data_IF_853950817672
#
_entry.id   IF_853950817672
#
_cell.length_a   1.000
_cell.length_b   1.000
_cell.length_c   1.000
_cell.angle_alpha   90.00
_cell.angle_beta   90.00
_cell.angle_gamma   90.00
#
_symmetry.space_group_name_H-M   'P 1'
#
loop_
_entity.id
_entity.type
_entity.pdbx_description
1 polymer ?
#
# COMPACT_ATOMS: atom_id res chain seq x y z
N UNK A 1 -21.32 16.40 1.72
CA UNK A 1 -21.06 15.39 2.02
C UNK A 1 -20.78 13.85 1.32
N UNK A 2 -19.47 14.17 0.49
CA UNK A 2 -19.66 12.76 -0.55
C UNK A 2 -18.29 12.24 -0.70
N UNK A 3 -16.90 12.81 -0.01
CA UNK A 3 -15.72 12.33 -0.10
C UNK A 3 -15.54 10.87 0.52
N UNK A 4 -16.41 10.65 2.00
CA UNK A 4 -16.04 9.87 3.40
C UNK A 4 -16.41 8.31 2.83
N UNK A 5 -16.73 8.19 1.44
CA UNK A 5 -17.04 6.73 1.24
C UNK A 5 -16.34 6.21 0.06
N UNK A 6 -15.79 7.21 -0.70
CA UNK A 6 -14.68 7.05 -1.80
C UNK A 6 -13.55 5.96 -1.89
N UNK A 7 -13.27 5.48 -0.16
CA UNK A 7 -11.81 4.55 -0.10
C UNK A 7 -12.35 3.14 0.60
N UNK A 8 -13.86 3.28 0.59
CA UNK A 8 -14.14 2.17 1.31
C UNK A 8 -14.95 0.78 0.47
N UNK A 9 -14.50 0.59 -0.48
CA UNK A 9 -15.06 -0.14 -1.52
C UNK A 9 -15.50 -1.97 -1.42
N UNK A 10 -14.17 -2.03 -0.70
CA UNK A 10 -13.94 -3.35 -0.59
C UNK A 10 -14.83 -3.86 0.56
N UNK A 11 -15.47 -4.59 0.92
CA UNK A 11 -15.73 -5.08 2.71
C UNK A 11 -15.92 -6.74 2.49
N UNK A 12 -15.34 -7.64 3.24
CA UNK A 12 -15.70 -8.99 3.57
C UNK A 12 -15.39 -9.67 2.35
N UNK A 13 -14.08 -9.23 1.84
CA UNK A 13 -13.68 -9.89 0.89
C UNK A 13 -14.27 -9.56 -0.74
N UNK A 14 -15.25 -8.78 -0.73
CA UNK A 14 -16.03 -7.96 -2.12
C UNK A 14 -15.48 -6.85 -2.19
N UNK A 15 -15.83 -6.51 -3.50
CA UNK A 15 -15.87 -5.20 -3.95
C UNK A 15 -17.22 -4.87 -4.44
N UNK A 16 -17.77 -3.82 -3.47
CA UNK A 16 -19.49 -3.77 -4.04
C UNK A 16 -19.44 -2.86 -5.19
N UNK A 17 -18.43 -2.45 -6.00
CA UNK A 17 -18.85 -2.02 -7.36
C UNK A 17 -18.82 -3.35 -8.72
N UNK A 18 -18.73 -4.90 -8.01
CA UNK A 18 -19.68 -6.35 -8.55
C UNK A 18 -20.55 -6.47 -7.52
N UNK A 19 -21.80 -5.82 -8.31
CA UNK A 19 -22.63 -6.58 -7.46
C UNK A 19 -23.37 -8.39 -8.13
N UNK A 20 -23.53 -9.02 -7.10
CA UNK A 20 -23.52 -10.64 -7.56
C UNK A 20 -24.78 -11.05 -8.35
N UNK A 21 -25.82 -9.83 -8.07
CA UNK A 21 -27.22 -10.16 -9.05
C UNK A 21 -26.99 -9.81 -10.64
N UNK A 22 -26.13 -9.13 -10.58
CA UNK A 22 -25.41 -8.76 -11.79
C UNK A 22 -24.06 -9.36 -13.04
N UNK A 23 -22.90 -9.83 -11.38
CA UNK A 23 -22.18 -10.00 -12.06
C UNK A 23 -21.63 -11.69 -11.71
N UNK A 24 -22.37 -12.04 -10.80
CA UNK A 24 -21.70 -13.62 -10.49
C UNK A 24 -22.10 -14.60 -11.70
N UNK A 25 -23.03 -14.30 -12.67
CA UNK A 25 -23.02 -14.86 -13.68
C UNK A 25 -22.77 -13.87 -15.14
N UNK A 26 -21.98 -14.90 -16.14
CA UNK A 26 -21.68 -13.92 -17.17
C UNK A 26 -23.10 -14.21 -18.06
N UNK A 27 -23.11 -12.92 -18.75
CA UNK A 27 -24.48 -12.24 -19.48
C UNK A 27 -24.39 -11.77 -20.90
N UNK A 28 -22.98 -12.01 -21.11
CA UNK A 28 -22.50 -11.26 -22.37
C UNK A 28 -20.99 -10.73 -22.53
N UNK A 29 -20.34 -10.52 -23.58
CA UNK A 29 -19.22 -9.77 -23.86
C UNK A 29 -18.74 -8.73 -23.16
N UNK A 30 -17.81 -8.82 -22.46
CA UNK A 30 -16.78 -7.85 -21.69
C UNK A 30 -15.43 -7.90 -21.86
N UNK A 31 -14.48 -6.56 -22.18
CA UNK A 31 -12.91 -6.31 -21.78
C UNK A 31 -12.72 -6.09 -20.84
N UNK A 32 -11.61 -6.37 -20.55
CA UNK A 32 -10.87 -5.80 -19.72
C UNK A 32 -9.06 -5.27 -19.68
N UNK A 33 -9.02 -4.50 -19.22
CA UNK A 33 -7.34 -4.56 -19.06
C UNK A 33 -6.34 -5.00 -18.39
N UNK A 34 -5.08 -5.84 -18.86
CA UNK A 34 -3.85 -6.41 -18.53
C UNK A 34 -2.80 -5.53 -17.87
N UNK A 35 -2.41 -4.95 -17.31
CA UNK A 35 -1.25 -4.52 -17.21
C UNK A 35 -0.15 -5.65 -16.21
N UNK A 36 1.14 -5.46 -16.59
CA UNK A 36 2.16 -5.92 -15.67
C UNK A 36 3.20 -5.36 -15.23
N UNK A 37 3.86 -5.86 -14.48
CA UNK A 37 5.41 -5.77 -13.72
C UNK A 37 5.94 -4.54 -13.97
N UNK A 38 5.13 -3.44 -13.38
CA UNK A 38 5.40 -2.24 -13.07
C UNK A 38 7.05 -2.05 -12.25
N UNK A 39 7.58 -3.25 -12.15
CA UNK A 39 8.84 -3.29 -11.73
C UNK A 39 9.59 -2.12 -11.14
N UNK A 40 9.21 -1.10 -10.41
CA UNK A 40 9.76 0.27 -9.97
C UNK A 40 11.53 -0.17 -9.46
N UNK A 41 12.07 0.83 -9.89
CA UNK A 41 13.73 0.59 -10.05
C UNK A 41 14.23 -0.41 -11.12
N UNK A 42 13.36 -0.92 -11.70
CA UNK A 42 14.17 -2.06 -12.26
C UNK A 42 14.82 -1.55 -13.72
N UNK A 43 14.61 -0.22 -14.51
CA UNK A 43 14.88 0.20 -15.62
C UNK A 43 16.28 1.31 -15.94
N UNK A 44 16.58 1.76 -14.92
CA UNK A 44 17.68 1.88 -14.22
C UNK A 44 18.90 0.66 -13.92
N UNK A 45 18.41 0.18 -13.15
CA UNK A 45 19.27 -1.12 -12.62
C UNK A 45 20.13 -1.98 -14.36
N UNK A 46 18.33 -2.43 -15.32
CA UNK A 46 18.80 -2.60 -16.44
C UNK A 46 19.71 -2.33 -17.10
N UNK A 47 19.66 -1.04 -17.33
CA UNK A 47 19.98 0.28 -18.53
C UNK A 47 21.55 0.78 -18.23
N UNK A 48 21.85 0.91 -16.94
CA UNK A 48 23.26 1.20 -16.15
C UNK A 48 23.87 -0.18 -16.02
N UNK A 49 23.01 -1.03 -15.44
CA UNK A 49 23.75 -2.20 -14.53
C UNK A 49 24.62 -2.18 -13.35
N UNK A 50 23.94 -0.58 -12.24
CA UNK A 50 23.58 -0.32 -10.92
C UNK A 50 22.37 -1.23 -10.19
N UNK A 51 22.79 -2.62 -9.52
CA UNK A 51 22.01 -3.05 -8.96
C UNK A 51 21.81 -3.14 -7.03
N UNK A 52 22.74 -2.06 -7.13
CA UNK A 52 23.06 -1.73 -5.99
C UNK A 52 22.83 -0.32 -5.52
N UNK A 53 22.55 0.54 -5.96
CA UNK A 53 22.55 1.79 -6.01
C UNK A 53 20.77 2.54 -6.21
N UNK A 54 20.26 1.98 -5.28
CA UNK A 54 18.44 1.92 -5.32
C UNK A 54 17.61 3.32 -5.11
N UNK A 55 18.24 4.06 -4.33
CA UNK A 55 18.03 4.74 -3.70
C UNK A 55 17.40 6.28 -4.51
N UNK A 56 17.40 6.62 -5.78
CA UNK A 56 16.95 7.59 -6.21
C UNK A 56 15.75 7.67 -7.46
N UNK A 57 15.50 6.58 -7.55
CA UNK A 57 15.40 6.56 -9.45
C UNK A 57 14.45 5.44 -10.04
N UNK A 58 13.05 5.70 -9.21
CA UNK A 58 11.79 5.16 -9.80
C UNK A 58 11.44 5.80 -10.65
N UNK A 59 11.69 7.39 -11.33
CA UNK A 59 10.90 8.09 -12.15
C UNK A 59 10.60 7.47 -13.35
N UNK A 60 11.38 6.59 -14.04
CA UNK A 60 10.90 6.65 -14.71
C UNK A 60 9.32 5.21 -15.56
N UNK A 61 9.58 4.63 -14.51
CA UNK A 61 8.49 3.45 -14.14
C UNK A 61 7.26 3.81 -13.51
N UNK A 62 7.12 5.64 -12.42
CA UNK A 62 6.21 6.39 -11.99
C UNK A 62 5.92 6.90 -13.63
N UNK A 63 6.61 7.27 -14.47
CA UNK A 63 5.94 8.57 -15.06
C UNK A 63 4.94 7.03 -16.37
N UNK A 64 5.56 6.10 -16.61
CA UNK A 64 5.26 5.22 -17.67
C UNK A 64 3.48 4.50 -16.71
N UNK A 65 3.66 4.34 -15.42
CA UNK A 65 2.61 4.13 -14.54
C UNK A 65 1.52 4.57 -14.30
N UNK A 66 1.64 6.66 -14.66
CA UNK A 66 0.69 7.31 -14.79
C UNK A 66 -0.09 7.80 -16.00
N UNK A 67 1.25 7.45 -17.13
CA UNK A 67 0.38 6.92 -18.45
C UNK A 67 -0.44 6.05 -19.20
N UNK A 68 0.16 4.80 -18.10
CA UNK A 68 -0.87 3.55 -18.79
C UNK A 68 -2.30 3.67 -17.68
N UNK A 69 -2.37 4.33 -16.51
CA UNK A 69 -3.46 5.07 -15.56
C UNK A 69 -4.25 5.97 -16.80
N UNK A 70 -3.63 6.76 -17.48
CA UNK A 70 -4.10 8.16 -17.75
C UNK A 70 -4.92 7.36 -19.55
N UNK A 71 -3.96 6.43 -19.84
CA UNK A 71 -4.57 5.92 -21.48
C UNK A 71 -5.59 5.54 -21.24
N UNK A 72 -5.71 4.33 -19.62
CA UNK A 72 -6.88 3.36 -19.54
C UNK A 72 -7.95 4.80 -19.25
N UNK A 73 -7.52 5.06 -18.95
CA UNK A 73 -8.81 6.29 -18.30
C UNK A 73 -9.18 7.14 -19.14
N UNK A 74 -8.78 7.28 -20.63
CA UNK A 74 -9.08 7.93 -21.65
C UNK A 74 -10.43 6.35 -22.50
N UNK A 75 -10.03 5.45 -22.12
CA UNK A 75 -11.10 4.44 -23.15
C UNK A 75 -12.84 4.60 -23.21
N UNK A 76 -13.02 4.66 -24.33
CA UNK A 76 -14.73 4.24 -23.97
C UNK A 76 -15.15 3.21 -25.09
N UNK A 77 -15.97 2.56 -24.79
CA UNK A 77 -16.34 2.28 -23.74
C UNK A 77 -15.17 2.03 -22.46
N UNK A 78 -15.74 1.89 -21.28
CA UNK A 78 -14.98 1.73 -20.39
C UNK A 78 -14.26 0.28 -20.27
N UNK A 79 -13.28 -0.24 -19.82
CA UNK A 79 -12.89 -1.95 -19.57
C UNK A 79 -13.92 -1.69 -17.84
N UNK A 80 -14.20 -3.26 -18.06
CA UNK A 80 -14.65 -3.78 -17.12
C UNK A 80 -14.05 -3.46 -15.58
N UNK A 81 -13.09 -4.32 -15.94
CA UNK A 81 -11.92 -3.93 -14.82
C UNK A 81 -10.27 -4.15 -15.14
N UNK A 82 -9.32 -3.55 -14.66
CA UNK A 82 -8.06 -3.63 -14.81
C UNK A 82 -7.51 -4.46 -13.73
N UNK A 83 -6.19 -5.59 -14.28
CA UNK A 83 -5.72 -6.42 -13.46
C UNK A 83 -4.46 -5.85 -13.82
N UNK A 84 -3.46 -5.84 -12.37
CA UNK A 84 -1.88 -5.44 -12.49
C UNK A 84 -1.24 -6.91 -12.38
N UNK A 85 -0.73 -7.73 -13.02
CA UNK A 85 -0.27 -8.57 -12.13
C UNK A 85 1.64 -8.48 -11.93
N UNK A 86 2.03 -9.63 -11.51
CA UNK A 86 3.64 -9.40 -11.77
C UNK A 86 4.22 -8.44 -10.48
N UNK A 87 5.58 -8.18 -10.71
CA UNK A 87 6.26 -8.07 -9.91
C UNK A 87 6.11 -6.17 -9.52
N UNK A 88 5.90 -6.12 -8.06
CA UNK A 88 5.17 -3.77 -8.14
C UNK A 88 6.61 -3.33 -8.29
N UNK A 89 7.86 -3.66 -7.54
CA UNK A 89 9.46 -3.15 -7.60
C UNK A 89 10.17 -4.38 -7.18
N UNK A 90 11.31 -3.76 -8.42
CA UNK A 90 12.54 -4.48 -8.61
C UNK A 90 13.88 -3.58 -7.53
N UNK A 91 13.73 -2.79 -7.18
CA UNK A 91 14.79 -1.72 -6.73
C UNK A 91 13.90 -1.14 -5.55
N UNK A 92 14.57 -1.21 -4.36
CA UNK A 92 13.63 -0.56 -3.23
C UNK A 92 14.46 1.23 -3.79
N UNK A 93 13.88 2.11 -3.38
CA UNK A 93 14.18 3.40 -3.25
C UNK A 93 15.11 3.22 -1.44
N UNK A 94 15.42 4.45 -1.38
CA UNK A 94 16.16 4.82 0.28
C UNK A 94 15.00 4.63 1.08
N UNK A 95 14.19 3.39 1.08
CA UNK A 95 12.96 2.84 2.21
C UNK A 95 13.50 2.60 3.04
N UNK A 96 13.42 2.98 3.84
CA UNK A 96 13.66 3.38 5.58
C UNK A 96 12.66 1.57 6.32
N UNK A 97 11.21 2.19 5.94
CA UNK A 97 10.35 0.96 6.46
C UNK A 97 9.01 0.96 5.20
N UNK A 98 8.71 -0.19 5.18
CA UNK A 98 7.38 -0.16 4.95
C UNK A 98 6.64 -0.70 5.28
N UNK A 99 5.26 -0.02 5.41
CA UNK A 99 3.78 -0.04 5.88
C UNK A 99 2.95 -0.78 5.81
N UNK A 100 2.02 -1.82 5.93
CA UNK A 100 0.93 -2.77 5.44
C UNK A 100 0.55 -3.04 6.32
N UNK A 101 -1.15 -3.42 6.02
CA UNK A 101 -2.14 -3.93 6.73
C UNK A 101 -2.61 -5.39 6.64
N UNK A 102 -3.47 -5.71 6.27
CA UNK A 102 -4.28 -6.77 5.31
C UNK A 102 -4.28 -8.06 6.40
N UNK A 103 -3.50 -8.18 7.02
CA UNK A 103 -3.07 -9.45 7.48
C UNK A 103 -3.62 -9.58 9.23
N UNK A 104 -4.14 -8.65 9.86
CA UNK A 104 -5.20 -8.14 10.57
C UNK A 104 -4.21 -8.91 12.38
N UNK A 105 -2.41 -9.02 11.89
CA UNK A 105 -1.86 -9.05 13.15
C UNK A 105 -0.87 -8.22 12.95
N UNK A 106 -0.34 -7.73 14.40
CA UNK A 106 0.98 -6.98 13.92
C UNK A 106 1.85 -8.32 13.81
N UNK A 107 2.75 -7.97 12.62
CA UNK A 107 3.76 -8.74 12.53
C UNK A 107 5.00 -7.99 11.56
N UNK A 108 6.63 -8.39 11.13
CA UNK A 108 7.02 -7.61 10.33
C UNK A 108 8.65 -8.31 10.45
N UNK A 109 9.50 -8.02 10.14
CA UNK A 109 10.85 -7.96 9.84
C UNK A 109 11.88 -6.83 9.34
N UNK A 110 13.09 -7.37 9.63
CA UNK A 110 13.91 -6.46 9.05
C UNK A 110 14.87 -7.10 7.77
N UNK A 111 15.48 -6.29 6.78
CA UNK A 111 16.34 -7.00 5.69
C UNK A 111 16.95 -6.00 5.37
N UNK A 112 18.17 -5.91 5.10
CA UNK A 112 19.36 -5.60 4.76
C UNK A 112 19.00 -3.78 4.56
N UNK A 113 18.68 -3.14 6.34
CA UNK A 113 18.14 -1.74 6.55
C UNK A 113 16.66 -1.62 5.89
N UNK A 114 15.93 -1.82 5.58
CA UNK A 114 14.61 -1.86 4.88
C UNK A 114 13.65 -2.84 6.50
N UNK A 115 13.00 -1.59 6.71
CA UNK A 115 12.05 -2.55 7.92
C UNK A 115 10.30 -3.02 6.89
N UNK A 116 9.77 -4.33 7.19
CA UNK A 116 8.60 -4.27 6.85
C UNK A 116 7.53 -4.18 8.03
N UNK A 117 7.13 -3.52 8.23
CA UNK A 117 5.30 -3.59 9.23
C UNK A 117 4.35 -3.72 8.56
N UNK A 118 3.81 -4.77 9.44
CA UNK A 118 2.53 -5.24 9.34
C UNK A 118 1.71 -4.85 10.40
N UNK A 119 0.32 -3.61 10.60
CA UNK A 119 -0.29 -3.28 11.81
C UNK A 119 -1.37 -4.17 11.42
N UNK A 120 -1.70 -4.34 12.93
CA UNK A 120 -2.81 -5.24 12.89
C UNK A 120 -4.19 -4.08 12.75
N UNK A 121 -5.08 -4.77 12.38
CA UNK A 121 -7.00 -4.58 11.86
C UNK A 121 -7.34 -3.90 13.24
N UNK A 122 -7.90 -2.59 12.81
CA UNK A 122 -8.57 -1.70 13.88
C UNK A 122 -9.25 -2.37 14.69
N UNK A 123 -10.55 -3.03 13.81
CA UNK A 123 -11.78 -3.69 14.48
C UNK A 123 -12.18 -5.27 14.16
N UNK A 124 -10.99 -5.62 13.99
CA UNK A 124 -10.97 -7.37 13.79
C UNK A 124 -9.50 -8.09 13.96
N UNK A 125 -9.19 -8.09 15.06
CA UNK A 125 -7.07 -8.64 14.81
C UNK A 125 -7.61 -10.08 14.84
N UNK A 126 -6.67 -10.99 14.37
CA UNK A 126 -6.20 -12.29 14.20
C UNK A 126 -5.32 -12.48 15.74
N UNK A 127 -5.78 -13.23 16.67
CA UNK A 127 -4.71 -13.19 17.34
C UNK A 127 -5.27 -12.82 18.50
N UNK A 128 -3.89 -12.26 19.38
CA UNK A 128 -3.70 -11.52 20.38
C UNK A 128 -3.64 -10.29 20.41
N UNK A 129 -3.33 -9.95 19.51
CA UNK A 129 -3.31 -8.31 19.16
C UNK A 129 -4.63 -6.89 19.80
N UNK A 130 -4.34 -6.11 19.86
CA UNK A 130 -5.71 -5.13 20.54
C UNK A 130 -6.09 -4.65 19.62
N UNK A 131 -7.58 -3.76 19.71
CA UNK A 131 -7.78 -2.87 18.65
C UNK A 131 -6.81 -1.77 18.97
N UNK A 132 -6.47 -0.89 17.86
CA UNK A 132 -4.87 -0.17 18.21
C UNK A 132 -4.94 0.31 16.71
N UNK A 133 -4.04 1.78 16.81
CA UNK A 133 -3.34 2.24 15.88
C UNK A 133 -1.69 2.35 15.77
N UNK A 134 -0.99 2.22 14.80
CA UNK A 134 0.45 2.57 14.73
C UNK A 134 0.78 3.84 14.79
N UNK A 135 1.26 4.83 15.47
CA UNK A 135 1.74 5.87 15.38
C UNK A 135 3.16 5.94 14.85
N UNK A 136 3.26 6.64 13.93
CA UNK A 136 4.65 6.38 13.28
C UNK A 136 5.16 8.07 13.22
N UNK A 137 6.15 8.39 13.59
CA UNK A 137 7.44 9.08 14.10
C UNK A 137 8.26 9.01 12.80
N UNK A 138 8.14 11.01 12.17
CA UNK A 138 9.05 10.61 11.00
C UNK A 138 10.26 11.88 11.15
N UNK A 139 11.23 11.73 11.42
CA UNK A 139 12.05 12.73 11.46
C UNK A 139 13.26 12.85 10.24
N UNK A 140 14.24 14.23 10.12
CA UNK A 140 15.00 14.38 9.15
C UNK A 140 15.99 12.80 9.08
N UNK A 141 16.15 12.27 10.15
CA UNK A 141 17.07 11.25 10.68
C UNK A 141 16.74 9.74 10.20
N UNK A 142 15.96 10.05 10.94
CA UNK A 142 14.97 8.39 10.45
C UNK A 142 13.18 8.04 10.51
N UNK A 143 12.86 7.06 10.54
CA UNK A 143 11.85 6.33 11.11
C UNK A 143 11.36 5.70 12.48
N UNK A 144 10.37 6.13 13.52
CA UNK A 144 10.50 5.67 14.85
C UNK A 144 8.73 5.18 14.43
N UNK A 145 8.59 4.18 14.85
CA UNK A 145 6.94 3.89 15.00
C UNK A 145 6.54 2.65 16.19
N UNK A 146 5.49 2.86 16.98
CA UNK A 146 4.47 1.95 18.22
C UNK A 146 3.62 1.62 17.63
N UNK A 147 3.46 0.60 17.87
CA UNK A 147 1.81 0.08 18.13
C UNK A 147 0.94 0.26 18.95
N UNK A 148 -0.06 1.07 19.32
CA UNK A 148 -0.64 1.24 20.40
C UNK A 148 -1.94 0.78 20.61
N UNK A 149 -2.45 0.38 21.21
CA UNK A 149 -4.31 0.04 21.61
C UNK A 149 -4.91 1.48 21.54
N UNK A 150 -6.44 0.94 21.67
CA UNK A 150 -7.17 2.27 21.71
C UNK A 150 -6.84 2.95 23.22
N UNK A 151 -6.86 1.90 24.06
CA UNK A 151 -7.49 2.31 25.63
C UNK A 151 -5.75 3.08 26.39
N UNK A 152 -4.47 2.39 25.50
CA UNK A 152 -3.51 3.27 25.92
C UNK A 152 -3.63 4.34 25.21
N UNK A 153 -3.66 4.89 23.93
CA UNK A 153 -3.64 6.12 23.30
C UNK A 153 -4.38 6.88 23.99
N UNK A 154 -5.98 6.55 24.19
CA UNK A 154 -6.66 7.46 25.31
C UNK A 154 -6.87 7.64 26.37
N UNK A 155 -5.97 6.67 27.03
CA UNK A 155 -5.63 6.95 28.62
C UNK A 155 -4.56 8.11 28.81
N UNK A 156 -3.39 7.22 27.97
CA UNK A 156 -2.07 7.53 28.22
C UNK A 156 -1.30 8.77 26.87
N UNK A 157 -2.36 8.61 26.24
CA UNK A 157 -1.61 9.84 24.94
C UNK A 157 -0.35 8.54 24.24
N UNK A 158 0.72 9.65 23.86
CA UNK A 158 1.61 9.03 23.11
C UNK A 158 3.01 9.53 23.93
N UNK A 159 3.00 8.65 24.12
CA UNK A 159 5.15 8.40 25.07
C UNK A 159 6.09 9.93 24.96
N UNK A 160 6.35 10.72 25.80
CA UNK A 160 7.24 11.76 25.82
C UNK A 160 8.49 11.38 25.21
N UNK A 161 8.81 10.23 25.43
CA UNK A 161 10.10 9.93 24.05
C UNK A 161 9.79 10.27 22.57
N UNK A 162 8.43 9.48 21.77
CA UNK A 162 8.41 9.67 20.68
C UNK A 162 7.69 11.43 20.20
N UNK A 163 6.80 12.44 21.44
CA UNK A 163 6.88 13.80 21.21
C UNK A 163 7.87 14.70 21.29
N UNK A 164 9.09 14.13 21.95
CA UNK A 164 10.10 14.87 22.15
C UNK A 164 11.19 14.79 20.82
N UNK A 165 10.43 13.79 19.89
CA UNK A 165 11.29 14.03 18.32
C UNK A 165 10.48 14.40 17.37
N UNK A 166 9.21 15.12 18.19
CA UNK A 166 8.50 16.03 16.89
C UNK A 166 8.94 18.16 17.30
N UNK A 167 9.76 17.98 18.89
CA UNK A 167 10.34 19.25 18.88
C UNK A 167 11.51 19.71 17.76
#
# INVERSE_FOLDING_TARGET
>A
MAAANAFLRARGRTLTAFRPDAEYQWKGPFYFIQGADPQFGLMKSWAHGDTENGDDEWGEEIKLADQAVQAINKLNPKPKFFVLCGDLVHGMPGITAVFSGHYHRNAGGSYKGLEMVVSSAIGCQLGQDTHGLRVVVVTEEKVVHRYYSLTELGSQGIEKELLDMLA
#
